data_IF_521752013962
#
_entry.id   IF_521752013962
#
_cell.length_a   1.000
_cell.length_b   1.000
_cell.length_c   1.000
_cell.angle_alpha   90.00
_cell.angle_beta   90.00
_cell.angle_gamma   90.00
#
_symmetry.space_group_name_H-M   'P 1'
#
loop_
_entity.id
_entity.type
_entity.pdbx_description
1 polymer ?
#
# COMPACT_ATOMS: atom_id res chain seq x y z
N UNK A 1 12.64 8.91 6.39
CA UNK A 1 11.97 7.16 6.14
C UNK A 1 10.67 6.87 6.69
N UNK A 2 9.67 6.29 5.86
CA UNK A 2 8.54 6.08 6.69
C UNK A 2 8.05 4.76 6.38
N UNK A 3 7.12 4.64 7.30
CA UNK A 3 6.59 3.05 8.23
C UNK A 3 5.29 3.68 8.27
N UNK A 4 4.04 2.90 8.42
CA UNK A 4 2.93 2.42 8.42
C UNK A 4 2.40 1.46 9.29
N UNK A 5 1.17 1.81 10.47
CA UNK A 5 1.04 0.83 10.99
C UNK A 5 -0.69 0.65 11.13
N UNK A 6 -1.16 -0.55 11.30
CA UNK A 6 -2.55 -0.64 10.68
C UNK A 6 -3.14 -0.69 12.00
N UNK A 7 -4.82 -0.74 12.03
CA UNK A 7 -5.81 -1.14 13.10
C UNK A 7 -5.46 -0.66 14.74
N UNK A 8 -4.46 0.74 14.38
CA UNK A 8 -4.88 1.20 15.90
C UNK A 8 -5.53 1.62 16.48
N UNK A 9 -6.25 1.26 17.57
CA UNK A 9 -7.46 2.06 18.30
C UNK A 9 -7.32 3.76 18.29
N UNK A 10 -8.22 4.54 18.15
CA UNK A 10 -8.63 5.78 17.56
C UNK A 10 -8.12 6.20 19.33
N UNK A 11 -8.79 5.40 20.24
CA UNK A 11 -8.13 6.19 21.23
C UNK A 11 -6.92 6.13 21.87
N UNK A 12 -6.17 5.72 20.99
CA UNK A 12 -4.44 5.69 21.10
C UNK A 12 -3.90 7.17 20.64
N UNK A 13 -3.24 8.29 21.76
CA UNK A 13 -2.95 9.60 20.85
C UNK A 13 -1.91 9.56 19.94
N UNK A 14 -1.59 10.42 19.24
CA UNK A 14 -0.13 10.43 18.15
C UNK A 14 0.81 10.32 19.51
N UNK A 15 0.95 11.60 20.12
CA UNK A 15 1.64 11.43 21.35
C UNK A 15 2.45 10.05 22.37
N UNK A 16 1.22 9.14 22.63
CA UNK A 16 1.74 8.34 23.55
C UNK A 16 2.11 7.39 22.44
N UNK A 17 1.90 7.18 21.00
CA UNK A 17 2.48 6.51 20.26
C UNK A 17 4.16 7.10 20.19
N UNK A 18 4.38 8.42 20.31
CA UNK A 18 5.59 9.37 19.98
C UNK A 18 6.70 8.83 21.24
N UNK A 19 5.84 8.74 22.45
CA UNK A 19 6.45 8.09 23.40
C UNK A 19 7.19 6.88 23.66
N UNK A 20 5.99 5.68 23.22
CA UNK A 20 6.24 4.34 23.48
C UNK A 20 7.55 4.17 22.50
N UNK A 21 7.46 4.59 21.06
CA UNK A 21 8.53 4.46 20.11
C UNK A 21 10.15 5.27 20.38
N UNK A 22 10.02 6.35 21.39
CA UNK A 22 11.50 6.99 21.82
C UNK A 22 11.70 6.26 22.84
N UNK A 23 10.82 5.82 23.90
CA UNK A 23 11.53 4.83 25.11
C UNK A 23 11.99 3.81 24.37
N UNK A 24 11.80 3.09 23.20
CA UNK A 24 12.58 2.27 22.88
C UNK A 24 13.70 2.55 22.22
N UNK A 25 13.81 3.68 22.45
CA UNK A 25 15.35 4.20 21.31
C UNK A 25 15.51 4.14 20.51
N UNK A 26 14.07 4.40 19.46
CA UNK A 26 13.74 4.76 17.87
C UNK A 26 14.08 6.05 17.56
N UNK A 27 14.36 6.40 16.63
CA UNK A 27 14.68 7.88 16.29
C UNK A 27 13.42 8.54 15.45
N UNK A 28 12.78 8.89 15.83
CA UNK A 28 11.50 9.30 15.34
C UNK A 28 11.25 11.04 15.24
N UNK A 29 10.80 11.04 13.88
CA UNK A 29 10.65 12.35 13.16
C UNK A 29 9.07 13.20 13.46
N UNK A 30 8.25 12.37 13.38
CA UNK A 30 6.82 12.30 13.22
C UNK A 30 6.17 11.30 13.29
N UNK A 31 4.78 11.30 14.03
CA UNK A 31 3.97 10.16 13.91
C UNK A 31 2.65 11.18 13.53
N UNK A 32 2.10 10.41 12.58
CA UNK A 32 0.59 10.83 12.44
C UNK A 32 -0.64 10.39 12.16
N UNK A 33 -1.34 10.36 12.77
CA UNK A 33 -2.64 9.41 12.23
C UNK A 33 -3.17 9.92 10.86
N UNK A 34 -3.32 8.85 10.08
CA UNK A 34 -3.94 9.36 8.59
C UNK A 34 -5.67 9.61 8.70
N UNK A 35 -5.91 10.43 7.81
CA UNK A 35 -7.51 10.99 7.54
C UNK A 35 -8.34 10.01 6.60
N UNK A 36 -9.37 9.64 6.92
CA UNK A 36 -10.11 9.71 5.32
C UNK A 36 -9.76 10.63 4.21
N UNK A 37 -9.78 10.93 2.96
CA UNK A 37 -9.92 11.47 2.06
C UNK A 37 -11.16 12.63 2.33
N UNK A 38 -12.40 12.43 2.41
CA UNK A 38 -13.67 12.42 2.59
C UNK A 38 -13.96 12.71 3.72
N UNK A 39 -14.39 13.67 4.39
CA UNK A 39 -14.54 14.58 5.57
C UNK A 39 -13.86 14.43 7.17
N UNK A 40 -12.33 13.94 6.76
CA UNK A 40 -11.49 14.54 7.41
C UNK A 40 -11.13 13.72 8.94
N UNK A 41 -12.20 12.37 8.59
CA UNK A 41 -11.92 11.59 9.95
C UNK A 41 -11.04 10.59 9.80
N UNK A 42 -10.49 10.42 11.25
CA UNK A 42 -9.03 9.81 11.38
C UNK A 42 -9.20 8.32 11.57
N UNK A 43 -8.72 7.20 10.74
CA UNK A 43 -8.69 6.24 10.81
C UNK A 43 -7.64 5.43 11.58
N UNK A 44 -7.85 4.44 11.87
CA UNK A 44 -7.30 3.48 12.59
C UNK A 44 -5.32 3.33 12.05
N UNK A 45 -4.66 3.86 10.91
CA UNK A 45 -3.74 3.20 10.45
C UNK A 45 -2.91 4.95 10.85
N UNK A 46 -1.34 4.53 11.17
CA UNK A 46 -0.74 5.57 11.67
C UNK A 46 0.26 5.63 10.56
N UNK A 47 1.05 6.83 10.32
CA UNK A 47 2.14 7.06 9.25
C UNK A 47 3.22 7.75 10.32
N UNK A 48 4.65 6.36 10.35
CA UNK A 48 5.57 6.96 11.25
C UNK A 48 7.05 7.84 10.21
N UNK A 49 7.32 8.61 10.45
CA UNK A 49 8.60 8.99 9.67
C UNK A 49 9.54 8.94 10.82
N UNK A 50 10.50 7.95 10.05
CA UNK A 50 11.93 8.05 11.05
C UNK A 50 13.23 9.05 10.48
N UNK A 51 14.05 8.83 11.36
CA UNK A 51 15.35 9.92 10.75
C UNK A 51 15.95 9.26 9.74
N UNK A 52 16.24 8.08 9.86
CA UNK A 52 17.13 6.69 8.88
C UNK A 52 16.62 5.55 8.44
N UNK A 53 17.05 4.93 7.70
CA UNK A 53 16.69 3.94 7.03
C UNK A 53 17.30 2.85 8.56
N UNK A 54 17.48 2.41 8.95
CA UNK A 54 18.38 1.48 10.43
C UNK A 54 17.09 1.60 11.26
N UNK A 55 16.61 3.00 11.68
CA UNK A 55 15.58 2.76 12.97
C UNK A 55 14.17 1.93 11.82
N UNK A 56 14.10 2.88 11.05
CA UNK A 56 12.36 2.07 10.18
C UNK A 56 12.65 1.30 10.19
N UNK A 57 13.71 0.34 9.69
CA UNK A 57 14.20 -1.10 9.46
C UNK A 57 13.84 -2.04 11.02
N UNK A 58 14.25 -1.33 11.84
CA UNK A 58 14.37 -1.96 12.94
C UNK A 58 12.88 -2.06 14.16
N UNK A 59 12.30 -0.70 13.02
CA UNK A 59 10.55 -0.80 13.43
C UNK A 59 9.77 -1.62 12.37
N UNK A 60 9.74 -2.13 11.55
CA UNK A 60 9.49 -2.97 10.83
C UNK A 60 9.56 -4.19 10.94
N UNK A 61 10.77 -4.38 11.83
CA UNK A 61 10.51 -5.66 12.38
C UNK A 61 9.74 -6.60 14.19
N UNK A 62 10.51 -5.17 14.46
CA UNK A 62 9.71 -5.41 16.03
C UNK A 62 8.46 -5.22 16.20
N UNK A 63 7.83 -3.85 14.90
CA UNK A 63 6.30 -3.32 15.30
C UNK A 63 6.33 -2.70 16.56
N UNK A 64 5.19 -1.86 16.33
CA UNK A 64 4.68 -0.97 17.28
C UNK A 64 3.97 -1.48 18.80
N UNK A 65 4.69 -1.43 20.12
CA UNK A 65 4.56 -1.85 21.04
C UNK A 65 3.68 -1.02 22.01
N UNK A 66 2.44 -0.46 22.54
CA UNK A 66 1.82 0.32 23.17
C UNK A 66 1.22 0.06 23.92
N UNK A 67 0.49 0.12 24.95
CA UNK A 67 -0.25 0.10 26.16
C UNK A 67 -0.67 -1.37 26.31
N UNK A 68 -0.02 -2.34 26.13
CA UNK A 68 0.45 -3.95 26.09
C UNK A 68 -0.28 -4.48 24.72
N UNK A 69 -0.65 -3.58 24.08
CA UNK A 69 -0.93 -4.26 22.46
C UNK A 69 0.78 -3.94 21.60
N UNK A 70 0.73 -4.83 20.46
CA UNK A 70 1.42 -5.18 19.59
C UNK A 70 0.80 -5.04 18.10
N UNK A 71 1.54 -4.29 17.79
CA UNK A 71 0.86 -4.22 16.14
C UNK A 71 1.96 -4.25 15.24
N UNK A 72 1.67 -4.86 14.01
CA UNK A 72 2.78 -4.87 13.36
C UNK A 72 2.89 -3.82 12.19
N UNK A 73 3.79 -3.50 11.81
CA UNK A 73 4.44 -2.30 10.77
C UNK A 73 4.81 -2.73 9.56
N UNK A 74 4.65 -1.94 8.59
CA UNK A 74 4.83 -2.27 7.25
C UNK A 74 5.84 -0.84 6.70
N UNK A 75 6.49 -1.10 5.47
CA UNK A 75 7.45 0.04 5.02
C UNK A 75 6.34 0.59 4.18
N UNK A 76 6.80 2.22 3.58
CA UNK A 76 6.08 2.57 2.83
C UNK A 76 6.79 2.02 1.31
N UNK A 77 5.55 1.14 0.58
CA UNK A 77 6.29 0.54 -0.75
C UNK A 77 5.62 1.70 -1.72
N UNK A 78 6.33 2.03 -3.18
CA UNK A 78 5.34 2.44 -3.81
C UNK A 78 5.65 0.63 -5.03
N UNK A 79 4.35 0.97 -5.34
CA UNK A 79 4.16 -0.41 -6.98
C UNK A 79 5.37 0.33 -7.22
N UNK A 80 6.34 -0.49 -7.65
CA UNK A 80 7.50 -0.92 -8.39
C UNK A 80 7.19 -1.67 -9.91
N UNK A 81 5.92 -2.34 -9.66
CA UNK A 81 5.66 -2.75 -10.84
C UNK A 81 4.45 -2.01 -11.71
N UNK A 82 5.09 -1.68 -12.95
CA UNK A 82 3.90 -0.96 -13.99
C UNK A 82 2.60 -1.74 -13.88
N UNK A 83 1.91 -0.76 -13.90
CA UNK A 83 0.41 -1.46 -14.00
C UNK A 83 0.21 -1.59 -15.50
N UNK A 84 -0.67 -2.58 -15.90
CA UNK A 84 -1.05 -3.31 -16.70
C UNK A 84 -2.45 -3.17 -16.86
N UNK A 85 -3.18 -2.28 -17.89
CA UNK A 85 -4.46 -2.42 -18.33
C UNK A 85 -5.22 -3.45 -18.53
N UNK A 86 -6.30 -4.37 -18.12
CA UNK A 86 -6.73 -5.33 -18.30
C UNK A 86 -7.74 -5.01 -19.62
N UNK A 87 -8.03 -3.89 -19.98
CA UNK A 87 -8.50 -3.49 -21.27
C UNK A 87 -8.09 -3.74 -22.28
N UNK A 88 -6.74 -2.62 -22.60
CA UNK A 88 -5.79 -2.74 -23.64
C UNK A 88 -4.49 -3.43 -23.73
N UNK A 89 -3.88 -4.40 -22.70
CA UNK A 89 -3.06 -4.76 -22.43
C UNK A 89 -1.79 -3.63 -22.65
N UNK A 90 -1.97 -2.29 -22.12
CA UNK A 90 -0.86 -1.97 -22.50
C UNK A 90 -0.30 -1.55 -21.00
N UNK A 91 0.65 -0.58 -20.29
CA UNK A 91 1.08 0.09 -19.33
C UNK A 91 0.60 1.25 -19.04
N UNK A 92 0.83 1.55 -17.65
CA UNK A 92 1.02 2.70 -16.92
C UNK A 92 -0.55 3.02 -16.65
N UNK A 93 -1.41 2.60 -17.05
CA UNK A 93 -3.04 3.02 -16.57
C UNK A 93 -3.75 1.57 -16.15
N UNK A 94 -5.03 1.98 -15.53
CA UNK A 94 -5.90 1.04 -15.10
C UNK A 94 -6.95 1.14 -15.99
N UNK A 95 -7.83 -0.12 -15.92
CA UNK A 95 -9.11 -0.26 -17.00
C UNK A 95 -9.78 0.81 -16.52
N UNK A 96 -9.68 1.20 -15.40
CA UNK A 96 -10.82 2.67 -15.09
C UNK A 96 -10.86 3.80 -16.34
N UNK A 97 -9.24 4.18 -16.19
CA UNK A 97 -8.82 5.18 -17.26
C UNK A 97 -8.54 4.48 -18.37
N UNK A 98 -8.88 3.74 -19.01
CA UNK A 98 -8.54 3.14 -20.46
C UNK A 98 -9.09 3.87 -21.11
N UNK A 99 -8.67 4.47 -22.63
CA UNK A 99 -9.47 5.41 -23.11
C UNK A 99 -10.08 4.38 -24.19
N UNK A 100 -9.77 3.14 -24.53
CA UNK A 100 -10.21 2.16 -25.20
C UNK A 100 -11.53 1.55 -25.23
N UNK A 101 -11.93 1.54 -25.62
CA UNK A 101 -13.69 0.59 -25.77
C UNK A 101 -13.62 -0.91 -26.10
N UNK A 102 -12.39 -1.21 -26.82
CA UNK A 102 -12.18 -2.48 -27.50
C UNK A 102 -11.59 -3.38 -26.08
N UNK A 103 -12.06 -4.61 -25.90
CA UNK A 103 -10.99 -5.30 -25.13
C UNK A 103 -9.92 -5.99 -25.85
N UNK A 104 -9.03 -6.18 -25.55
CA UNK A 104 -7.90 -7.09 -26.15
C UNK A 104 -7.96 -8.32 -25.29
N UNK A 105 -7.48 -9.58 -26.16
CA UNK A 105 -7.37 -10.41 -25.45
C UNK A 105 -6.59 -10.94 -24.66
N UNK A 106 -6.27 -11.33 -23.59
CA UNK A 106 -4.55 -11.62 -23.04
C UNK A 106 -3.93 -13.15 -23.46
N UNK A 107 -5.14 -13.74 -24.19
CA UNK A 107 -4.39 -15.19 -25.00
C UNK A 107 -3.64 -14.72 -26.55
N UNK A 108 -4.62 -14.02 -27.11
CA UNK A 108 -3.88 -13.93 -28.88
C UNK A 108 -3.81 -12.85 -29.05
N UNK A 109 -4.27 -12.10 -28.15
CA UNK A 109 -4.13 -9.95 -28.66
C UNK A 109 -5.20 -9.96 -29.40
N UNK A 110 -6.21 -10.57 -29.80
CA UNK A 110 -7.51 -10.00 -30.93
C UNK A 110 -8.65 -9.40 -29.95
N UNK A 111 -9.16 -8.72 -30.55
CA UNK A 111 -10.37 -7.38 -30.21
C UNK A 111 -11.33 -8.60 -29.82
N UNK A 112 -11.01 -8.85 -28.84
CA UNK A 112 -12.70 -10.05 -27.66
C UNK A 112 -12.22 -10.49 -26.82
N UNK A 113 -13.50 -10.42 -25.13
CA UNK A 113 -13.47 -11.15 -24.20
C UNK A 113 -12.61 -11.89 -24.58
N UNK A 114 -11.95 -12.82 -23.47
CA UNK A 114 -10.60 -14.06 -22.83
C UNK A 114 -12.08 -15.25 -23.13
N UNK A 115 -13.06 -15.04 -22.38
CA UNK A 115 -14.18 -16.14 -22.57
C UNK A 115 -14.60 -16.39 -23.95
N UNK A 116 -14.41 -15.52 -24.79
CA UNK A 116 -14.60 -15.78 -26.32
C UNK A 116 -13.51 -16.24 -27.28
N UNK A 117 -12.41 -16.09 -26.90
CA UNK A 117 -11.30 -16.52 -27.58
C UNK A 117 -11.52 -17.73 -27.97
N UNK A 118 -10.84 -18.63 -29.37
CA UNK A 118 -11.04 -19.70 -29.82
C UNK A 118 -9.98 -19.99 -30.01
N UNK A 119 -8.87 -19.32 -29.71
CA UNK A 119 -7.48 -19.77 -30.23
C UNK A 119 -7.04 -20.74 -29.61
N UNK A 120 -6.66 -21.71 -30.08
CA UNK A 120 -5.64 -23.10 -29.53
C UNK A 120 -4.90 -22.84 -28.47
N UNK A 121 -4.52 -23.67 -27.95
CA UNK A 121 -3.40 -23.33 -26.72
C UNK A 121 -1.82 -23.08 -27.59
N UNK A 122 -2.08 -23.93 -28.39
CA UNK A 122 -0.74 -23.70 -29.58
C UNK A 122 -0.25 -22.03 -29.83
N UNK A 123 -1.55 -21.10 -29.81
CA UNK A 123 -1.24 -19.67 -30.31
C UNK A 123 -1.07 -18.50 -29.55
N UNK A 124 -0.84 -18.99 -27.86
CA UNK A 124 -0.62 -18.22 -26.93
C UNK A 124 0.55 -16.95 -27.39
N UNK A 125 0.35 -15.66 -27.06
CA UNK A 125 1.63 -15.07 -27.16
C UNK A 125 2.30 -14.65 -25.76
#
# INVERSE_FOLDING_TARGET
>A
MVAFVKRVDLEIPDNRITEALTKVGLDVVNVTRLNRKEGNIPTSTIKITFKDAHNRNTFIHTGLQVDSMHFNAEAASQNKKPVQCYICLQYNHVAKYCKTKQQICAKCGDNHRIEQCTAANDAIK
#
